data_IF_403645273286
#
_entry.id   IF_403645273286
#
_cell.length_a   1.000
_cell.length_b   1.000
_cell.length_c   1.000
_cell.angle_alpha   90.00
_cell.angle_beta   90.00
_cell.angle_gamma   90.00
#
_symmetry.space_group_name_H-M   'P 1'
#
loop_
_entity.id
_entity.type
_entity.pdbx_description
1 polymer ?
#
# COMPACT_ATOMS: atom_id res chain seq x y z
N UNK A 1 -3.33 -22.39 -14.68
CA UNK A 1 -1.74 -21.64 -14.01
C UNK A 1 -2.56 -20.76 -12.45
N UNK A 2 -1.35 -21.68 -11.68
CA UNK A 2 -2.19 -20.80 -10.41
C UNK A 2 -1.79 -19.74 -10.01
N UNK A 3 -1.92 -18.77 -9.56
CA UNK A 3 -1.97 -17.68 -9.02
C UNK A 3 -1.29 -17.69 -7.66
N UNK A 4 -0.40 -17.63 -6.98
CA UNK A 4 -0.05 -17.23 -5.43
C UNK A 4 -1.38 -17.00 -4.55
N UNK A 5 -1.69 -16.85 -3.32
CA UNK A 5 -1.80 -15.70 -2.66
C UNK A 5 -1.50 -14.44 -2.93
N UNK A 6 -2.04 -13.35 -2.64
CA UNK A 6 -1.85 -12.44 -3.09
C UNK A 6 -2.29 -11.09 -2.24
N UNK A 7 -2.11 -10.16 -1.95
CA UNK A 7 -2.71 -8.83 -1.17
C UNK A 7 -3.10 -8.33 -1.62
N UNK A 8 -4.08 -7.50 -1.65
CA UNK A 8 -4.88 -6.80 -2.11
C UNK A 8 -5.14 -5.28 -1.65
N UNK A 9 -4.58 -4.29 -2.65
CA UNK A 9 -3.83 -2.98 -2.16
C UNK A 9 -4.90 -1.84 -2.82
N UNK A 10 -5.63 -1.16 -1.73
CA UNK A 10 -6.71 -0.17 -2.23
C UNK A 10 -6.10 1.08 -1.76
N UNK A 11 -5.90 1.84 -3.21
CA UNK A 11 -5.64 3.25 -3.29
C UNK A 11 -6.23 4.39 -3.33
N UNK A 12 -5.94 5.42 -2.44
CA UNK A 12 -6.71 6.42 -2.92
C UNK A 12 -6.12 7.78 -2.62
N UNK A 13 -6.57 8.60 -2.71
CA UNK A 13 -7.86 8.81 -3.47
C UNK A 13 -8.31 8.16 -4.90
N UNK A 14 -7.33 7.84 -5.48
CA UNK A 14 -7.89 7.08 -6.49
C UNK A 14 -8.72 6.00 -6.74
N UNK A 15 -9.21 5.55 -5.88
CA UNK A 15 -10.30 4.83 -6.03
C UNK A 15 -9.68 2.99 -6.76
N UNK A 16 -8.93 2.83 -6.86
CA UNK A 16 -7.89 1.96 -7.90
C UNK A 16 -8.00 0.42 -6.40
N UNK A 17 -7.50 -0.76 -7.21
CA UNK A 17 -7.29 -1.69 -6.42
C UNK A 17 -6.41 -2.16 -6.85
N UNK A 18 -5.72 -2.82 -6.84
CA UNK A 18 -4.49 -3.73 -7.36
C UNK A 18 -4.12 -4.95 -6.15
N UNK A 19 -3.67 -6.03 -6.74
CA UNK A 19 -3.56 -7.43 -5.98
C UNK A 19 -2.09 -7.43 -6.54
N UNK A 20 -1.08 -7.76 -5.10
CA UNK A 20 0.44 -8.04 -5.40
C UNK A 20 0.81 -9.39 -4.38
N UNK A 21 1.54 -9.91 -5.47
CA UNK A 21 2.32 -11.37 -5.12
C UNK A 21 2.40 -11.08 -3.20
N UNK A 22 1.91 -11.71 -2.45
CA UNK A 22 2.56 -12.16 -1.29
C UNK A 22 3.52 -11.72 -0.58
N UNK A 23 3.47 -11.51 0.72
CA UNK A 23 4.54 -10.74 1.29
C UNK A 23 5.31 -9.81 0.83
N UNK A 24 5.61 -8.61 1.45
CA UNK A 24 6.12 -7.59 1.39
C UNK A 24 6.07 -6.33 2.18
N UNK A 25 7.65 -5.56 2.76
CA UNK A 25 7.80 -4.77 3.62
C UNK A 25 6.90 -3.76 3.14
N UNK A 26 6.04 -2.55 4.04
CA UNK A 26 5.34 -2.18 3.39
C UNK A 26 6.49 -1.14 2.68
N UNK A 27 7.77 -0.63 3.14
CA UNK A 27 8.15 0.32 2.21
C UNK A 27 8.50 0.36 0.58
N UNK A 28 8.71 -1.20 0.57
CA UNK A 28 8.91 -2.37 -0.93
C UNK A 28 7.91 -2.18 -1.01
N UNK A 29 6.42 -2.92 -1.12
CA UNK A 29 5.23 -2.45 -1.54
C UNK A 29 5.09 -0.77 -2.05
N UNK A 30 5.21 -0.04 -1.26
CA UNK A 30 5.07 1.72 -1.47
C UNK A 30 6.03 1.34 -3.11
N UNK A 31 7.45 0.84 -2.73
CA UNK A 31 8.37 1.34 -3.37
C UNK A 31 7.55 0.90 -5.16
N UNK A 32 7.58 -0.78 -5.14
CA UNK A 32 6.87 -1.12 -6.56
C UNK A 32 5.47 -0.67 -6.57
N UNK A 33 4.52 0.15 -5.82
CA UNK A 33 3.99 0.87 -6.91
C UNK A 33 3.93 2.48 -7.18
N UNK A 34 4.99 2.74 -7.03
CA UNK A 34 5.96 3.98 -7.32
C UNK A 34 5.35 4.86 -6.64
N UNK A 35 5.28 4.82 -5.79
CA UNK A 35 4.90 5.96 -4.44
C UNK A 35 6.24 6.18 -3.88
N UNK A 36 6.36 7.05 -3.06
CA UNK A 36 7.76 7.56 -2.63
C UNK A 36 7.11 7.39 -0.70
N UNK A 37 8.16 6.14 -0.19
CA UNK A 37 8.06 6.69 1.17
C UNK A 37 7.90 8.29 1.69
N UNK A 38 7.11 8.08 2.71
CA UNK A 38 6.49 9.22 3.31
C UNK A 38 5.58 9.94 2.84
N UNK A 39 5.07 9.86 1.66
CA UNK A 39 4.19 10.39 1.08
C UNK A 39 2.57 9.30 1.19
N UNK A 40 2.43 8.67 1.73
CA UNK A 40 1.51 7.93 1.75
C UNK A 40 1.52 6.94 2.80
N UNK A 41 0.07 7.06 3.64
CA UNK A 41 -0.14 5.87 4.80
C UNK A 41 -0.05 4.51 4.13
N UNK A 42 -0.04 3.90 5.03
CA UNK A 42 -0.91 2.30 4.84
C UNK A 42 -1.50 2.08 5.89
N UNK A 43 -2.34 1.65 5.38
CA UNK A 43 -3.42 0.95 6.45
C UNK A 43 -3.95 -0.33 6.91
N UNK A 44 -3.98 -1.37 7.41
CA UNK A 44 -4.72 -2.66 7.68
C UNK A 44 -5.74 -2.58 8.55
N UNK A 45 -6.62 -2.90 8.14
CA UNK A 45 -8.02 -2.45 9.27
C UNK A 45 -8.05 -0.98 9.55
N UNK A 46 -7.98 -1.10 10.67
CA UNK A 46 -7.80 0.35 11.46
C UNK A 46 -6.14 0.59 12.36
N UNK A 47 -5.22 0.00 11.75
CA UNK A 47 -3.94 0.25 12.24
C UNK A 47 -2.68 0.71 10.97
N UNK A 48 -2.19 1.73 11.55
CA UNK A 48 -1.26 2.52 10.53
C UNK A 48 -0.13 1.74 10.37
N UNK A 49 0.31 1.28 9.30
CA UNK A 49 1.79 0.74 9.85
C UNK A 49 2.88 1.02 9.17
N UNK A 50 3.72 0.91 9.90
CA UNK A 50 5.12 1.87 9.15
C UNK A 50 5.38 1.20 8.15
N UNK A 51 6.61 1.48 7.48
CA UNK A 51 7.76 1.42 6.57
C UNK A 51 8.23 -0.29 6.51
N UNK A 52 8.90 -0.68 7.90
CA UNK A 52 9.68 -1.55 8.47
C UNK A 52 8.30 -2.95 8.60
N UNK A 53 6.90 -2.81 8.53
CA UNK A 53 6.34 -3.89 8.90
C UNK A 53 5.86 -4.83 7.42
N UNK A 54 5.35 -5.96 7.63
CA UNK A 54 5.02 -6.66 6.61
C UNK A 54 4.02 -6.91 6.45
N UNK A 55 3.66 -6.50 5.24
CA UNK A 55 2.41 -7.09 4.92
C UNK A 55 1.85 -8.33 4.06
N UNK A 56 1.47 -9.20 4.73
CA UNK A 56 1.25 -10.73 4.20
C UNK A 56 0.60 -10.85 2.68
N UNK A 57 0.76 -11.94 2.42
CA UNK A 57 -0.50 -12.80 1.88
C UNK A 57 -1.87 -12.64 2.00
N UNK A 58 -2.54 -12.21 1.48
CA UNK A 58 -3.89 -12.48 1.67
C UNK A 58 -4.07 -11.33 2.44
N UNK A 59 -3.61 -10.56 3.18
CA UNK A 59 -4.25 -8.72 3.89
C UNK A 59 -4.73 -8.59 2.49
N UNK A 60 -5.63 -7.73 3.25
CA UNK A 60 -6.10 -6.37 2.48
C UNK A 60 -5.76 -5.01 3.32
N UNK A 61 -5.35 -3.98 2.77
CA UNK A 61 -4.57 -2.94 3.25
C UNK A 61 -5.08 -2.06 2.10
N UNK A 62 -5.13 -0.48 2.95
CA UNK A 62 -5.25 0.83 1.90
C UNK A 62 -3.55 1.59 2.09
N UNK A 63 -4.17 2.08 1.09
CA UNK A 63 -2.62 3.23 0.36
C UNK A 63 -3.22 4.66 0.17
N UNK A 64 -3.31 5.43 1.21
CA UNK A 64 -3.74 6.54 0.81
C UNK A 64 -2.39 7.62 0.73
N UNK A 65 -2.48 8.15 -0.35
CA UNK A 65 -1.61 9.16 -0.63
C UNK A 65 -1.69 10.74 0.39
N UNK A 66 -1.40 10.92 0.85
CA UNK A 66 -1.01 12.06 1.86
C UNK A 66 -0.63 13.57 1.07
N UNK A 67 -1.05 14.30 0.41
CA UNK A 67 -0.36 15.28 0.01
C UNK A 67 -0.18 16.02 0.46
N UNK A 68 1.11 16.63 0.92
CA UNK A 68 1.29 17.84 1.74
C UNK A 68 1.55 18.46 0.72
N UNK A 69 1.34 20.14 1.43
CA UNK A 69 1.05 21.13 0.80
C UNK A 69 1.06 21.40 -0.65
N UNK A 70 0.19 19.99 -0.84
CA UNK A 70 -0.29 20.68 -1.94
C UNK A 70 0.34 21.33 -3.43
N UNK A 71 0.36 21.26 -3.06
CA UNK A 71 0.55 21.77 -3.76
C UNK A 71 0.25 22.02 -4.25
N UNK A 72 -0.04 22.40 -4.10
CA UNK A 72 0.11 23.09 -4.63
C UNK A 72 -0.62 23.14 -5.23
N UNK A 73 0.00 23.11 -5.03
CA UNK A 73 0.13 23.78 -5.59
C UNK A 73 0.24 23.65 -6.57
#
# INVERSE_FOLDING_TARGET
>A
MLVGPQMRVHLRPERRTVDVPGRRRVGQLLAELGILPGTAMVIRGDMLLTDGEVVEDADEVEVRAVISGGSAG
#
